data_IF_508045813497
#
_entry.id   IF_508045813497
#
_cell.length_a   1.000
_cell.length_b   1.000
_cell.length_c   1.000
_cell.angle_alpha   90.00
_cell.angle_beta   90.00
_cell.angle_gamma   90.00
#
_symmetry.space_group_name_H-M   'P 1'
#
loop_
_entity.id
_entity.type
_entity.pdbx_description
1 polymer ?
#
# COMPACT_ATOMS: atom_id res chain seq x y z
N UNK A 1 10.64 39.49 15.30
CA UNK A 1 10.04 37.93 15.36
C UNK A 1 10.64 37.24 14.25
N UNK A 2 11.28 35.96 14.45
CA UNK A 2 11.92 35.35 13.92
C UNK A 2 10.98 34.20 13.10
N UNK A 3 10.58 33.87 11.57
CA UNK A 3 10.01 32.91 11.22
C UNK A 3 10.99 31.90 10.59
N UNK A 4 10.57 30.31 11.49
CA UNK A 4 11.37 29.06 10.96
C UNK A 4 10.33 28.45 10.53
N UNK A 5 11.20 28.08 9.00
CA UNK A 5 10.70 27.19 7.93
C UNK A 5 11.12 25.95 8.28
N UNK A 6 10.64 25.02 8.43
CA UNK A 6 10.95 23.65 8.26
C UNK A 6 10.83 22.98 7.05
N UNK A 7 12.21 22.93 5.76
CA UNK A 7 11.90 21.77 4.99
C UNK A 7 12.03 20.44 5.64
N UNK A 8 10.77 19.02 4.77
CA UNK A 8 11.12 18.20 4.92
C UNK A 8 11.66 17.95 3.31
N UNK A 9 12.56 16.67 3.77
CA UNK A 9 13.20 16.47 2.82
C UNK A 9 12.66 14.85 2.39
N UNK A 10 12.43 14.57 1.89
CA UNK A 10 11.86 12.89 1.13
C UNK A 10 12.89 12.15 0.51
N UNK A 11 13.64 11.14 1.24
CA UNK A 11 14.72 10.85 0.61
C UNK A 11 14.05 9.19 0.25
N UNK A 12 14.50 8.85 -1.65
CA UNK A 12 14.26 7.81 -1.84
C UNK A 12 15.56 7.15 -2.48
N UNK A 13 15.87 6.04 -1.86
CA UNK A 13 16.95 5.28 -3.03
C UNK A 13 16.28 3.53 -3.40
N UNK A 14 17.09 3.48 -4.44
CA UNK A 14 16.65 2.03 -5.02
C UNK A 14 17.99 1.43 -5.11
N UNK A 15 18.01 0.32 -5.32
CA UNK A 15 19.53 -0.19 -6.26
C UNK A 15 18.63 -2.16 -6.43
N UNK A 16 19.17 -2.34 -7.62
CA UNK A 16 18.56 -3.77 -8.41
C UNK A 16 19.73 -4.46 -8.93
N UNK A 17 19.60 -5.18 -9.44
CA UNK A 17 20.07 -6.41 -10.09
C UNK A 17 19.99 -7.70 -9.34
N UNK A 18 20.31 -9.08 -9.85
CA UNK A 18 20.65 -9.92 -10.85
C UNK A 18 20.29 -10.99 -10.96
N UNK A 19 20.41 -11.94 -11.78
CA UNK A 19 20.66 -12.13 -13.13
C UNK A 19 19.71 -13.01 -13.93
N UNK A 20 20.37 -14.18 -15.14
CA UNK A 20 19.62 -14.91 -15.74
C UNK A 20 19.28 -16.57 -15.38
N UNK A 21 18.34 -17.08 -16.06
CA UNK A 21 18.78 -18.69 -16.78
C UNK A 21 17.44 -18.74 -17.66
N UNK A 22 17.13 -20.25 -18.73
CA UNK A 22 16.09 -20.63 -19.11
C UNK A 22 14.99 -21.26 -18.78
N UNK A 23 13.78 -21.30 -19.27
CA UNK A 23 13.05 -22.51 -19.24
C UNK A 23 12.69 -23.43 -20.18
N UNK A 24 12.51 -25.00 -20.30
CA UNK A 24 12.24 -25.57 -21.31
C UNK A 24 10.78 -25.63 -21.52
N UNK A 25 10.38 -26.29 -23.11
CA UNK A 25 9.03 -25.65 -23.76
C UNK A 25 8.05 -26.44 -23.83
N UNK A 26 6.66 -25.44 -23.94
CA UNK A 26 5.43 -26.43 -25.04
C UNK A 26 5.09 -27.49 -24.94
N UNK A 27 3.64 -27.79 -25.15
CA UNK A 27 3.11 -28.59 -25.47
C UNK A 27 1.00 -28.91 -24.88
N UNK A 28 0.69 -28.29 -25.52
CA UNK A 28 -1.27 -28.19 -25.20
C UNK A 28 -2.30 -27.15 -26.09
N UNK A 29 -2.48 -27.50 -27.18
CA UNK A 29 -4.12 -27.10 -27.88
C UNK A 29 -5.00 -27.35 -27.27
N UNK A 30 -6.35 -27.02 -27.51
CA UNK A 30 -7.23 -26.15 -28.53
C UNK A 30 -7.51 -25.48 -28.40
N UNK A 31 -8.48 -24.45 -28.64
CA UNK A 31 -9.69 -23.48 -29.46
C UNK A 31 -10.91 -23.43 -28.76
N UNK A 32 -11.95 -22.76 -29.04
CA UNK A 32 -12.99 -21.69 -28.86
C UNK A 32 -14.33 -21.86 -28.11
N UNK A 33 -15.46 -20.83 -28.47
CA UNK A 33 -15.85 -20.14 -29.84
C UNK A 33 -16.67 -18.96 -29.24
N UNK A 34 -16.62 -17.91 -30.18
CA UNK A 34 -17.20 -16.95 -30.65
C UNK A 34 -18.98 -16.90 -29.68
N UNK A 35 -19.44 -15.87 -29.72
CA UNK A 35 -20.36 -14.91 -30.74
C UNK A 35 -20.67 -13.63 -29.83
N UNK A 36 -20.67 -12.74 -30.93
CA UNK A 36 -21.44 -11.10 -31.47
C UNK A 36 -22.74 -11.15 -30.33
N UNK A 37 -23.15 -9.65 -30.04
CA UNK A 37 -23.46 -8.21 -31.16
C UNK A 37 -23.93 -7.45 -30.20
N UNK A 38 -24.01 -6.23 -30.08
CA UNK A 38 -24.82 -5.36 -29.67
C UNK A 38 -24.41 -3.32 -28.75
N UNK A 39 -25.52 -2.89 -29.80
CA UNK A 39 -24.81 -1.13 -29.63
C UNK A 39 -25.79 -0.52 -28.43
N UNK A 40 -25.13 0.54 -28.42
CA UNK A 40 -25.99 2.27 -28.26
C UNK A 40 -26.42 2.69 -27.03
N UNK A 41 -25.34 3.16 -26.51
CA UNK A 41 -25.59 4.48 -25.99
C UNK A 41 -27.08 5.37 -25.27
N UNK A 42 -26.56 5.87 -23.89
CA UNK A 42 -26.87 7.12 -23.59
C UNK A 42 -27.64 7.18 -22.19
N UNK A 43 -27.16 8.01 -21.34
CA UNK A 43 -28.36 8.23 -20.19
C UNK A 43 -28.72 7.27 -19.58
N UNK A 44 -28.11 7.09 -17.50
CA UNK A 44 -27.57 8.47 -16.79
C UNK A 44 -27.21 8.14 -15.53
N UNK A 45 -26.18 7.98 -15.45
CA UNK A 45 -25.00 7.08 -13.98
C UNK A 45 -25.14 5.74 -14.31
N UNK A 46 -24.21 5.20 -14.84
CA UNK A 46 -23.69 4.19 -15.72
C UNK A 46 -24.20 3.07 -14.72
N UNK A 47 -25.14 2.05 -15.52
CA UNK A 47 -24.72 0.62 -13.90
C UNK A 47 -23.40 0.02 -13.89
N UNK A 48 -22.43 0.11 -15.30
CA UNK A 48 -21.27 -0.59 -14.60
C UNK A 48 -20.43 0.19 -13.62
N UNK A 49 -20.85 1.57 -13.49
CA UNK A 49 -19.78 1.56 -11.85
C UNK A 49 -20.12 1.84 -10.49
N UNK A 50 -21.51 1.52 -10.71
CA UNK A 50 -22.47 0.99 -9.33
C UNK A 50 -21.71 -0.34 -9.33
N UNK A 51 -21.97 -1.42 -10.05
CA UNK A 51 -21.83 -2.92 -10.37
C UNK A 51 -20.45 -3.11 -10.25
N UNK A 52 -19.75 -2.65 -10.05
CA UNK A 52 -18.46 -2.38 -10.34
C UNK A 52 -17.66 -2.40 -8.42
N UNK A 53 -18.19 -1.07 -8.21
CA UNK A 53 -18.79 -0.71 -6.65
C UNK A 53 -19.45 -2.02 -5.86
N UNK A 54 -19.99 -2.43 -6.16
CA UNK A 54 -20.84 -3.81 -5.58
C UNK A 54 -20.00 -5.15 -5.34
N UNK A 55 -19.78 -5.22 -6.76
CA UNK A 55 -18.85 -6.28 -7.23
C UNK A 55 -17.30 -6.80 -6.12
N UNK A 56 -16.47 -5.64 -6.04
CA UNK A 56 -15.57 -5.76 -4.93
C UNK A 56 -16.24 -5.83 -3.81
N UNK A 57 -17.26 -5.72 -3.26
CA UNK A 57 -17.67 -6.13 -2.05
C UNK A 57 -18.26 -7.60 -1.83
N UNK A 58 -17.80 -8.19 -2.88
CA UNK A 58 -18.80 -9.61 -3.35
C UNK A 58 -17.27 -11.14 -2.83
N UNK A 59 -15.87 -10.86 -2.75
CA UNK A 59 -15.04 -12.05 -2.80
C UNK A 59 -14.84 -12.61 -1.56
N UNK A 60 -15.17 -11.54 -0.13
CA UNK A 60 -15.18 -12.28 1.25
C UNK A 60 -16.09 -12.91 1.75
N UNK A 61 -16.49 -13.74 1.08
CA UNK A 61 -17.92 -15.36 1.84
C UNK A 61 -17.33 -15.67 3.03
N UNK A 62 -17.19 -14.49 4.15
CA UNK A 62 -16.83 -15.04 5.21
C UNK A 62 -16.75 -13.63 6.63
N UNK A 63 -17.34 -14.42 7.86
CA UNK A 63 -17.30 -13.16 8.61
C UNK A 63 -15.84 -12.53 9.09
N UNK A 64 -15.45 -11.33 8.50
CA UNK A 64 -14.17 -10.68 8.89
C UNK A 64 -14.24 -10.28 10.23
N UNK A 65 -14.95 -10.82 10.97
CA UNK A 65 -14.94 -10.41 12.72
C UNK A 65 -13.56 -11.72 12.86
N UNK A 66 -12.45 -10.49 13.12
CA UNK A 66 -11.27 -11.37 14.24
C UNK A 66 -11.73 -11.33 15.51
N UNK A 67 -11.25 -12.06 16.44
CA UNK A 67 -10.92 -11.96 17.53
C UNK A 67 -9.82 -11.75 18.72
N UNK A 68 -9.73 -10.35 18.70
CA UNK A 68 -8.01 -10.02 18.84
C UNK A 68 -8.30 -9.98 20.65
N UNK A 69 -7.24 -10.30 21.39
CA UNK A 69 -6.47 -10.19 23.21
C UNK A 69 -5.50 -9.47 23.36
N UNK A 70 -5.30 -8.49 23.48
CA UNK A 70 -4.25 -7.72 23.03
C UNK A 70 -3.49 -8.13 24.62
N UNK A 71 -2.24 -8.18 24.82
CA UNK A 71 -1.93 -8.60 26.22
C UNK A 71 -1.56 -7.15 27.07
N UNK A 72 -2.07 -7.52 28.22
CA UNK A 72 -1.99 -6.61 29.12
C UNK A 72 -0.25 -5.83 29.32
N UNK A 73 -0.07 -4.85 29.13
CA UNK A 73 1.52 -4.54 29.68
C UNK A 73 1.35 -3.80 30.86
N UNK A 74 2.82 -3.92 31.41
CA UNK A 74 2.73 -3.39 32.70
C UNK A 74 2.90 -1.79 32.89
N UNK A 75 4.90 -1.82 31.55
CA UNK A 75 5.09 -0.54 31.25
C UNK A 75 4.72 -0.31 29.23
N UNK A 76 4.87 0.64 29.13
CA UNK A 76 4.92 1.33 27.23
C UNK A 76 4.22 2.57 27.52
N UNK A 77 4.21 2.95 26.05
CA UNK A 77 3.80 4.20 25.78
C UNK A 77 2.33 4.20 26.26
N UNK A 78 2.17 5.05 27.40
CA UNK A 78 0.69 5.17 27.50
C UNK A 78 -0.70 6.41 26.86
N UNK A 79 0.39 7.08 25.60
CA UNK A 79 -0.50 7.91 25.32
C UNK A 79 -0.57 7.92 23.60
N UNK A 80 -1.32 8.70 22.94
CA UNK A 80 -1.85 8.31 21.30
C UNK A 80 -3.26 6.71 21.52
N UNK A 81 -3.59 6.34 20.28
CA UNK A 81 -4.63 5.58 19.88
C UNK A 81 -3.67 4.88 18.99
N UNK A 82 -3.93 3.41 19.08
CA UNK A 82 -3.72 2.63 18.47
C UNK A 82 -5.30 1.62 17.86
N UNK A 83 -5.71 1.94 16.51
CA UNK A 83 -7.00 0.45 16.06
C UNK A 83 -6.30 -0.41 15.04
N UNK A 84 -6.43 -1.90 15.49
CA UNK A 84 -5.76 -2.82 14.29
C UNK A 84 -7.22 -3.32 13.63
N UNK A 85 -7.82 -3.52 12.88
CA UNK A 85 -8.71 -4.30 12.06
C UNK A 85 -10.31 -3.35 12.94
N UNK A 86 -10.44 -2.98 12.91
CA UNK A 86 -11.65 -2.00 14.04
C UNK A 86 -11.31 -2.58 15.41
N UNK A 87 -10.61 -2.98 16.24
CA UNK A 87 -10.56 -3.22 17.47
C UNK A 87 -9.53 -2.14 17.99
N UNK A 88 -9.95 -1.37 19.29
CA UNK A 88 -9.06 -0.64 19.79
C UNK A 88 -7.70 -1.14 20.83
N UNK A 89 -6.95 -1.14 20.28
CA UNK A 89 -5.65 -1.67 21.53
C UNK A 89 -5.46 -0.66 22.20
N UNK A 90 -5.75 -1.15 24.25
CA UNK A 90 -5.40 -0.36 24.61
C UNK A 90 -3.92 -0.27 25.76
N UNK A 91 -3.52 1.35 25.96
CA UNK A 91 -2.25 1.48 26.16
C UNK A 91 -2.28 0.54 27.61
N UNK A 92 -1.30 0.44 28.23
CA UNK A 92 0.08 1.02 27.80
C UNK A 92 0.76 0.26 26.04
N UNK A 93 1.67 0.83 25.50
CA UNK A 93 1.49 0.27 24.37
C UNK A 93 3.46 -0.12 24.23
N UNK A 94 3.51 -1.05 24.01
CA UNK A 94 4.90 -2.04 23.70
C UNK A 94 4.27 -2.48 22.20
N UNK A 95 5.73 -1.97 21.05
CA UNK A 95 5.69 -2.06 19.89
C UNK A 95 7.39 -2.86 19.45
N UNK A 96 6.93 -3.96 18.99
CA UNK A 96 8.23 -4.85 18.51
C UNK A 96 8.35 -5.63 17.19
N UNK A 97 8.93 -5.92 16.82
CA UNK A 97 9.02 -6.68 15.26
C UNK A 97 9.28 -8.28 15.74
N UNK A 98 8.91 -9.24 15.60
CA UNK A 98 8.62 -10.13 15.36
C UNK A 98 9.19 -10.99 14.33
N UNK A 99 10.33 -11.13 13.68
CA UNK A 99 10.38 -12.03 12.52
C UNK A 99 10.15 -11.28 11.09
N UNK A 100 9.38 -11.09 10.58
CA UNK A 100 8.98 -10.18 9.88
C UNK A 100 7.51 -9.47 10.03
N UNK A 101 7.16 -9.61 11.49
CA UNK A 101 5.56 -9.54 11.59
C UNK A 101 6.10 -8.00 12.47
N UNK A 102 5.39 -6.99 12.63
CA UNK A 102 4.80 -5.73 13.58
C UNK A 102 3.58 -6.30 15.01
N UNK A 103 4.39 -6.52 16.09
CA UNK A 103 3.50 -6.77 17.01
C UNK A 103 3.01 -6.03 17.67
N UNK A 104 2.29 -5.57 18.07
CA UNK A 104 1.74 -4.23 19.23
C UNK A 104 0.75 -4.72 20.95
N UNK A 105 1.31 -4.81 21.46
CA UNK A 105 0.44 -5.62 22.44
C UNK A 105 0.39 -6.80 22.23
N UNK A 106 1.18 -7.70 21.96
CA UNK A 106 1.02 -9.29 21.55
C UNK A 106 0.03 -9.43 20.38
N UNK A 107 -0.45 -8.39 19.67
CA UNK A 107 -1.31 -8.02 18.10
C UNK A 107 -0.63 -7.92 17.28
N UNK A 108 -0.75 -9.20 16.25
CA UNK A 108 0.10 -8.79 14.89
C UNK A 108 -1.03 -8.17 14.40
N UNK A 109 0.23 -6.44 13.76
CA UNK A 109 -0.93 -5.35 13.30
C UNK A 109 -0.03 -5.40 11.84
N UNK A 110 0.55 -5.66 11.18
CA UNK A 110 1.23 -6.06 10.30
C UNK A 110 2.52 -7.06 9.79
N UNK A 111 2.41 -8.01 8.68
CA UNK A 111 1.20 -8.16 7.68
C UNK A 111 -0.52 -8.23 8.63
N UNK A 112 -1.29 -8.13 7.79
CA UNK A 112 -2.52 -8.15 8.56
C UNK A 112 -3.01 -9.66 8.93
N UNK A 113 -3.46 -9.77 9.63
CA UNK A 113 -3.98 -11.47 10.36
C UNK A 113 -4.90 -11.97 9.17
N UNK A 114 -6.09 -11.13 9.09
CA UNK A 114 -6.69 -11.82 7.67
C UNK A 114 -5.93 -12.10 6.29
N UNK A 115 -4.73 -11.16 6.29
CA UNK A 115 -4.09 -11.56 5.17
C UNK A 115 -3.15 -12.69 4.91
N UNK A 116 -2.91 -13.09 6.06
CA UNK A 116 -2.14 -14.54 6.60
C UNK A 116 -2.98 -15.86 6.52
N UNK A 117 -4.84 -15.39 6.70
CA UNK A 117 -5.82 -16.22 7.03
C UNK A 117 -6.24 -16.42 5.64
N UNK A 118 -6.16 -15.94 4.71
CA UNK A 118 -6.35 -15.85 3.48
C UNK A 118 -5.67 -15.99 2.33
N UNK A 119 -4.99 -17.38 2.19
CA UNK A 119 -3.84 -17.08 1.33
C UNK A 119 -4.31 -17.38 -0.49
N UNK A 120 -5.10 -16.26 -0.83
CA UNK A 120 -6.20 -16.35 -2.07
C UNK A 120 -6.84 -14.79 -1.97
N UNK A 121 -6.97 -14.19 -0.57
CA UNK A 121 -7.87 -13.03 -0.66
C UNK A 121 -6.65 -12.11 0.01
N UNK A 122 -5.36 -11.96 -0.35
CA UNK A 122 -4.49 -11.12 -0.03
C UNK A 122 -4.66 -9.73 0.14
N UNK A 123 -4.46 -8.47 1.17
CA UNK A 123 -5.26 -7.60 1.86
C UNK A 123 -5.02 -6.64 0.42
N UNK A 124 -6.65 -6.27 0.05
CA UNK A 124 -7.12 -5.91 -1.36
C UNK A 124 -6.09 -6.12 -2.31
N UNK A 125 -5.94 -7.66 -3.14
CA UNK A 125 -5.25 -8.06 -3.97
C UNK A 125 -5.02 -6.73 -5.23
N UNK A 126 -3.93 -6.26 -5.05
CA UNK A 126 -3.33 -5.71 -6.27
C UNK A 126 -4.34 -5.72 -7.59
N UNK A 127 -5.16 -5.19 -8.33
CA UNK A 127 -6.02 -5.51 -9.69
C UNK A 127 -4.96 -6.96 -10.53
N UNK A 128 -5.64 -7.94 -10.78
CA UNK A 128 -4.72 -8.73 -12.30
C UNK A 128 -4.04 -7.80 -13.02
N UNK A 129 -4.58 -6.13 -13.21
CA UNK A 129 -3.97 -5.17 -14.07
C UNK A 129 -2.94 -4.24 -12.98
N UNK A 130 -3.01 -4.11 -11.40
CA UNK A 130 -1.83 -3.58 -10.86
C UNK A 130 -0.77 -4.62 -10.88
N UNK A 131 -1.07 -6.18 -10.70
CA UNK A 131 0.40 -6.40 -10.84
C UNK A 131 0.67 -6.93 -12.12
N UNK A 132 0.53 -7.08 -13.24
CA UNK A 132 0.76 -6.87 -14.69
C UNK A 132 1.08 -5.46 -15.08
N UNK A 133 0.95 -4.64 -14.91
CA UNK A 133 1.31 -3.03 -14.10
C UNK A 133 2.71 -2.54 -13.55
N UNK A 134 2.76 -3.41 -12.57
CA UNK A 134 4.28 -3.54 -11.64
C UNK A 134 5.30 -4.27 -12.57
N UNK A 135 4.41 -5.40 -12.58
CA UNK A 135 5.64 -6.10 -14.11
C UNK A 135 5.89 -5.39 -14.79
N UNK A 136 4.87 -4.91 -15.78
CA UNK A 136 5.48 -3.88 -17.17
C UNK A 136 6.37 -2.85 -16.65
N UNK A 137 6.05 -1.65 -15.95
CA UNK A 137 7.13 -1.25 -15.05
C UNK A 137 8.46 -1.55 -14.78
N UNK A 138 8.74 -2.55 -14.35
CA UNK A 138 9.66 -3.22 -13.91
C UNK A 138 10.43 -4.07 -14.88
N UNK A 139 9.83 -4.14 -16.08
CA UNK A 139 9.96 -4.63 -17.25
C UNK A 139 10.72 -3.82 -18.18
N UNK A 140 10.48 -2.30 -18.08
CA UNK A 140 10.46 -0.90 -18.79
C UNK A 140 11.76 -0.20 -17.98
N UNK A 141 11.60 -0.58 -16.84
CA UNK A 141 12.90 0.32 -16.31
C UNK A 141 14.05 -0.73 -16.08
N UNK A 142 13.81 -2.17 -16.30
CA UNK A 142 14.86 -2.96 -16.44
C UNK A 142 15.63 -3.08 -17.64
N UNK A 143 14.57 -2.63 -19.04
CA UNK A 143 15.51 -2.13 -20.11
C UNK A 143 15.76 -1.19 -20.17
N UNK A 144 15.50 -0.22 -19.71
CA UNK A 144 16.19 1.27 -19.61
C UNK A 144 17.72 0.86 -18.97
N UNK A 145 17.48 0.49 -18.10
CA UNK A 145 19.00 0.29 -17.34
C UNK A 145 19.97 -0.93 -18.73
N UNK A 146 19.33 -1.83 -18.93
CA UNK A 146 20.22 -2.56 -20.17
C UNK A 146 20.51 -1.89 -21.36
N UNK A 147 19.67 -1.18 -21.71
CA UNK A 147 20.22 -0.03 -22.60
C UNK A 147 21.30 0.83 -22.27
N UNK A 148 21.19 1.69 -20.88
CA UNK A 148 22.48 2.19 -20.39
C UNK A 148 23.99 1.14 -20.50
N UNK A 149 23.77 0.19 -19.89
CA UNK A 149 24.97 -0.36 -19.66
C UNK A 149 25.34 -1.24 -20.79
N UNK A 150 24.38 -1.57 -22.09
CA UNK A 150 24.86 -2.10 -23.06
C UNK A 150 25.72 -1.17 -23.85
N UNK A 151 25.26 -0.03 -23.88
CA UNK A 151 25.90 1.05 -24.80
C UNK A 151 27.07 2.01 -24.16
N UNK A 152 27.24 2.37 -23.04
CA UNK A 152 28.08 2.48 -22.29
C UNK A 152 29.37 2.04 -22.34
N UNK A 153 30.10 3.04 -22.48
CA UNK A 153 31.63 3.29 -23.94
C UNK A 153 31.92 2.72 -25.08
N UNK A 154 30.49 2.62 -25.54
CA UNK A 154 30.75 2.65 -26.87
C UNK A 154 29.61 3.37 -27.77
N UNK A 155 29.06 4.47 -27.11
CA UNK A 155 28.29 5.35 -27.64
C UNK A 155 28.59 6.89 -26.34
N UNK A 156 28.44 7.96 -27.25
CA UNK A 156 28.02 8.94 -26.91
C UNK A 156 27.44 9.22 -25.16
N UNK A 157 27.69 9.52 -24.12
CA UNK A 157 25.87 9.98 -23.12
C UNK A 157 25.09 10.65 -23.83
N UNK A 158 25.11 11.86 -24.35
CA UNK A 158 24.26 11.86 -25.31
C UNK A 158 23.01 11.15 -26.01
N UNK A 159 23.93 10.07 -26.97
CA UNK A 159 23.03 9.27 -27.76
C UNK A 159 22.44 8.55 -26.92
N UNK A 160 22.96 7.50 -25.76
CA UNK A 160 22.63 6.95 -25.15
C UNK A 160 21.50 7.43 -24.36
N UNK A 161 21.50 8.52 -23.43
CA UNK A 161 20.28 9.33 -23.33
C UNK A 161 18.94 9.61 -24.30
N UNK A 162 19.43 9.64 -25.20
CA UNK A 162 18.39 9.95 -26.62
C UNK A 162 17.77 8.61 -26.73
N UNK A 163 18.64 7.07 -26.86
CA UNK A 163 18.31 5.79 -27.19
C UNK A 163 17.06 5.71 -26.12
N UNK A 164 17.56 6.05 -24.89
CA UNK A 164 16.60 5.56 -23.87
C UNK A 164 15.04 6.15 -23.67
N UNK A 165 15.40 7.93 -24.04
CA UNK A 165 14.05 9.02 -23.86
C UNK A 165 13.14 8.23 -25.64
N UNK A 166 13.92 7.82 -26.42
CA UNK A 166 12.76 6.97 -27.99
C UNK A 166 12.34 5.45 -26.93
N UNK A 167 12.87 5.06 -26.38
CA UNK A 167 12.21 3.53 -25.35
C UNK A 167 11.46 3.96 -24.81
N UNK A 168 11.59 4.92 -23.95
CA UNK A 168 10.35 5.24 -23.05
C UNK A 168 9.19 6.08 -23.67
N UNK A 169 9.17 6.90 -24.77
CA UNK A 169 7.95 7.10 -25.58
C UNK A 169 7.37 5.78 -26.39
N UNK A 170 8.34 5.38 -26.45
CA UNK A 170 7.75 3.83 -27.29
C UNK A 170 6.97 2.82 -26.29
N UNK A 171 7.44 3.06 -25.22
CA UNK A 171 6.46 2.45 -23.79
C UNK A 171 5.99 3.20 -23.13
N UNK A 172 4.97 3.95 -23.41
CA UNK A 172 4.42 4.91 -22.96
C UNK A 172 2.98 4.40 -22.10
N UNK A 173 2.50 3.27 -22.24
CA UNK A 173 1.76 2.58 -21.68
C UNK A 173 2.30 2.23 -20.07
N UNK A 174 3.57 2.46 -19.85
CA UNK A 174 4.42 2.49 -18.44
C UNK A 174 4.90 3.63 -17.95
N UNK A 175 5.10 4.59 -18.82
CA UNK A 175 6.07 5.85 -18.34
C UNK A 175 6.01 6.98 -19.41
N UNK A 176 5.54 7.99 -19.21
CA UNK A 176 5.34 9.26 -19.79
C UNK A 176 6.41 10.51 -19.49
N UNK A 177 6.61 11.47 -20.20
CA UNK A 177 7.52 12.50 -20.06
C UNK A 177 9.00 12.14 -19.56
N UNK A 178 9.42 11.37 -19.99
CA UNK A 178 10.92 11.08 -19.58
C UNK A 178 11.63 12.71 -19.58
N UNK A 179 12.64 12.58 -18.58
CA UNK A 179 13.31 14.20 -18.22
C UNK A 179 14.88 13.41 -17.52
N UNK A 180 15.94 14.05 -18.37
CA UNK A 180 16.98 13.54 -17.63
C UNK A 180 17.14 15.19 -16.53
N UNK A 181 17.87 14.81 -15.16
CA UNK A 181 18.23 16.00 -14.02
C UNK A 181 19.45 15.31 -14.31
N UNK A 182 20.34 15.00 -14.46
CA UNK A 182 21.88 14.86 -14.58
C UNK A 182 22.30 13.70 -15.64
N UNK A 183 23.61 13.42 -15.35
CA UNK A 183 24.32 12.42 -16.54
C UNK A 183 23.57 10.77 -16.00
N UNK A 184 23.11 10.37 -15.19
CA UNK A 184 22.72 9.11 -15.17
C UNK A 184 21.28 9.27 -13.84
N UNK A 185 20.75 10.13 -13.78
CA UNK A 185 19.46 10.22 -13.41
C UNK A 185 18.35 10.65 -13.93
N UNK A 186 17.43 10.07 -14.75
CA UNK A 186 16.36 10.28 -15.73
C UNK A 186 14.56 10.03 -14.45
N UNK A 187 13.93 11.23 -14.79
CA UNK A 187 12.95 11.28 -13.90
C UNK A 187 11.68 10.61 -15.15
N UNK A 188 10.76 9.80 -14.67
CA UNK A 188 10.03 9.16 -15.95
C UNK A 188 8.80 9.40 -14.84
N UNK A 189 7.70 9.58 -15.35
CA UNK A 189 6.25 9.85 -14.42
C UNK A 189 5.61 8.64 -15.33
N UNK A 190 4.72 8.02 -13.86
CA UNK A 190 3.39 7.00 -14.64
C UNK A 190 2.47 7.19 -14.87
N UNK A 191 2.08 6.58 -15.89
CA UNK A 191 1.40 7.10 -17.55
C UNK A 191 -0.28 7.10 -16.90
N UNK A 192 -0.79 6.20 -16.00
CA UNK A 192 -1.85 5.96 -15.01
C UNK A 192 -1.64 6.87 -13.43
N UNK A 193 -1.18 6.89 -12.98
CA UNK A 193 -1.04 7.39 -11.69
C UNK A 193 -0.60 8.92 -11.51
N UNK A 194 -0.08 9.26 -12.63
CA UNK A 194 1.08 10.62 -12.95
C UNK A 194 1.86 10.72 -11.75
N UNK A 195 2.30 9.63 -11.00
CA UNK A 195 3.20 9.71 -9.90
C UNK A 195 4.83 9.96 -10.57
N UNK A 196 5.98 10.84 -10.09
CA UNK A 196 6.96 10.65 -10.76
C UNK A 196 8.00 9.94 -9.88
N UNK A 197 8.92 9.08 -10.65
CA UNK A 197 10.20 7.94 -10.35
C UNK A 197 11.17 8.72 -10.96
N UNK A 198 12.13 8.45 -9.77
CA UNK A 198 13.91 8.19 -10.32
C UNK A 198 14.73 7.44 -10.88
N UNK A 199 15.14 6.61 -12.22
CA UNK A 199 15.84 6.22 -12.73
C UNK A 199 16.70 6.42 -12.57
N UNK A 200 18.02 5.76 -11.35
CA UNK A 200 19.63 5.77 -11.09
C UNK A 200 19.60 4.78 -12.44
N UNK A 201 20.98 5.33 -13.16
CA UNK A 201 21.40 4.18 -14.24
C UNK A 201 22.89 3.81 -13.58
N UNK A 202 23.36 4.73 -12.57
CA UNK A 202 24.59 4.44 -12.49
C UNK A 202 24.82 3.40 -10.69
N UNK A 203 24.17 2.23 -10.82
CA UNK A 203 23.78 1.11 -9.65
C UNK A 203 24.74 0.40 -9.84
N UNK A 204 25.75 0.61 -8.79
CA UNK A 204 26.96 -0.28 -8.10
C UNK A 204 26.40 -2.23 -8.32
N UNK A 205 27.29 -2.99 -7.84
CA UNK A 205 26.61 -4.13 -7.67
C UNK A 205 25.32 -4.09 -6.86
N UNK A 206 24.82 -5.25 -6.88
CA UNK A 206 23.19 -5.31 -6.23
C UNK A 206 23.77 -5.79 -4.70
N UNK A 207 22.95 -4.76 -3.48
CA UNK A 207 23.36 -5.25 -1.92
C UNK A 207 22.99 -6.44 -2.43
N UNK A 208 24.26 -6.88 -1.48
CA UNK A 208 24.35 -8.62 -0.84
C UNK A 208 23.00 -9.20 0.17
N UNK A 209 22.81 -10.13 -0.09
CA UNK A 209 21.37 -10.42 0.79
C UNK A 209 21.86 -10.04 2.33
N UNK A 210 23.14 -9.83 2.95
CA UNK A 210 24.04 -9.29 4.02
C UNK A 210 22.96 -7.74 4.26
N UNK A 211 23.41 -7.00 2.83
CA UNK A 211 23.51 -5.64 3.19
C UNK A 211 21.71 -5.45 3.00
N UNK A 212 20.94 -6.25 2.37
CA UNK A 212 19.26 -6.46 2.24
C UNK A 212 18.63 -6.25 3.47
N UNK A 213 18.81 -7.55 4.07
CA UNK A 213 18.49 -8.07 5.44
C UNK A 213 19.02 -6.90 6.48
N UNK A 214 19.87 -6.20 6.53
CA UNK A 214 20.26 -4.80 7.00
C UNK A 214 19.75 -3.90 6.62
N UNK A 215 19.22 -3.18 5.85
CA UNK A 215 18.67 -2.23 5.19
C UNK A 215 17.19 -2.61 5.43
N UNK A 216 16.72 -3.90 5.38
CA UNK A 216 15.22 -4.22 5.73
C UNK A 216 14.89 -4.03 7.49
N UNK A 217 16.25 -4.43 7.76
CA UNK A 217 15.90 -4.02 9.70
C UNK A 217 16.15 -2.52 9.71
N UNK A 218 17.23 -1.95 9.43
CA UNK A 218 17.25 -0.53 9.61
C UNK A 218 15.72 0.08 9.28
N UNK A 219 14.90 0.35 8.14
CA UNK A 219 14.09 0.29 7.55
C UNK A 219 12.60 -0.26 8.97
N UNK A 220 12.96 -1.22 9.78
CA UNK A 220 12.19 -1.47 10.63
C UNK A 220 11.75 -1.23 11.83
N UNK A 221 13.30 -0.67 11.91
CA UNK A 221 13.69 -0.03 13.56
C UNK A 221 13.22 1.31 13.36
N UNK A 222 13.29 2.31 12.01
CA UNK A 222 13.16 3.78 11.68
C UNK A 222 11.43 3.75 11.69
N UNK A 223 10.76 2.68 11.41
CA UNK A 223 8.93 2.48 11.43
C UNK A 223 8.74 2.49 12.47
N UNK A 224 9.14 1.43 13.26
CA UNK A 224 9.07 1.59 15.33
C UNK A 224 9.08 2.82 15.48
N UNK A 225 10.42 3.17 15.34
CA UNK A 225 10.74 4.77 16.05
C UNK A 225 9.71 5.74 15.70
N UNK A 226 8.99 5.47 14.09
CA UNK A 226 8.87 6.79 13.93
C UNK A 226 6.69 6.58 14.22
N UNK A 227 6.42 5.38 15.09
CA UNK A 227 5.31 4.86 15.06
C UNK A 227 5.36 5.38 16.74
N UNK A 228 6.41 4.77 17.43
CA UNK A 228 6.32 5.48 19.10
C UNK A 228 6.47 6.93 19.38
N UNK A 229 7.23 7.49 18.39
CA UNK A 229 7.25 9.21 18.36
C UNK A 229 6.13 9.10 18.39
N UNK A 230 5.21 8.58 17.13
CA UNK A 230 3.60 9.04 17.32
C UNK A 230 3.14 9.13 18.37
N UNK A 231 2.84 8.13 18.79
CA UNK A 231 1.83 7.95 20.27
C UNK A 231 2.48 8.84 21.41
N UNK A 232 4.12 8.90 21.52
CA UNK A 232 4.33 9.64 22.54
C UNK A 232 3.66 10.88 22.78
N UNK A 233 3.62 11.53 21.34
CA UNK A 233 3.25 12.70 20.78
C UNK A 233 1.33 13.10 20.49
N UNK A 234 0.68 11.68 20.82
CA UNK A 234 -0.94 11.53 21.24
C UNK A 234 -1.54 11.14 19.72
N UNK A 235 -0.63 10.74 18.64
CA UNK A 235 -1.38 10.64 17.13
C UNK A 235 -2.43 8.90 17.69
N UNK A 236 -3.78 9.45 16.86
CA UNK A 236 -4.04 7.87 16.43
C UNK A 236 -3.63 7.16 15.24
N UNK A 237 -3.39 5.76 15.46
CA UNK A 237 -2.89 5.39 14.42
C UNK A 237 -3.96 4.09 13.65
N UNK A 238 -3.98 3.76 12.88
CA UNK A 238 -4.81 2.79 12.25
C UNK A 238 -4.02 1.67 11.76
N UNK A 239 -4.10 0.62 11.47
CA UNK A 239 -3.68 -0.72 10.94
C UNK A 239 -4.83 -1.21 9.84
N UNK A 240 -5.34 -1.95 8.81
CA UNK A 240 -6.33 -2.21 8.07
C UNK A 240 -5.90 -3.67 8.29
N UNK A 241 -7.28 -4.12 8.21
CA UNK A 241 -7.20 -5.78 7.11
C UNK A 241 -6.77 -5.50 5.99
N UNK A 242 -6.70 -4.46 5.05
CA UNK A 242 -5.86 -4.32 4.04
C UNK A 242 -4.93 -4.16 3.55
N UNK A 243 -4.25 -4.45 5.33
CA UNK A 243 -2.50 -4.39 5.61
C UNK A 243 -1.68 -2.98 5.22
N UNK A 244 -2.88 -2.17 4.94
CA UNK A 244 -2.39 -0.46 5.10
C UNK A 244 -1.79 0.09 6.23
N UNK A 245 -1.77 1.05 6.22
CA UNK A 245 -1.65 1.80 8.23
C UNK A 245 -1.95 3.44 7.34
N UNK A 246 -2.38 3.49 8.59
CA UNK A 246 -2.68 5.47 8.06
C UNK A 246 -2.60 5.97 10.07
N UNK A 247 -2.33 7.77 9.68
CA UNK A 247 -2.52 8.42 10.97
C UNK A 247 -3.60 9.40 10.98
N UNK A 248 -4.12 9.78 12.31
CA UNK A 248 -5.31 10.37 12.01
C UNK A 248 -5.73 11.52 13.15
N UNK A 249 -7.20 12.08 13.93
CA UNK A 249 -7.19 12.47 14.82
C UNK A 249 -8.13 11.40 15.95
N UNK A 250 -8.59 11.47 17.02
CA UNK A 250 -9.06 10.18 18.02
C UNK A 250 -10.56 10.77 16.83
N UNK A 251 -11.22 9.31 16.95
CA UNK A 251 -12.48 9.14 16.20
C UNK A 251 -13.74 8.34 16.92
N UNK A 252 -13.13 8.26 18.15
CA UNK A 252 -13.79 7.23 19.19
C UNK A 252 -15.45 7.62 19.35
N UNK A 253 -15.43 9.11 19.26
CA UNK A 253 -17.13 9.93 19.87
C UNK A 253 -17.69 9.49 18.18
N UNK A 254 -17.36 9.71 16.96
CA UNK A 254 -17.86 9.64 15.45
C UNK A 254 -18.41 8.09 15.67
N UNK A 255 -17.47 7.44 15.72
CA UNK A 255 -17.67 6.16 15.34
C UNK A 255 -18.47 5.34 16.63
N UNK A 256 -18.53 5.73 18.04
CA UNK A 256 -19.40 5.51 18.95
C UNK A 256 -21.07 6.26 18.47
N UNK A 257 -21.18 7.57 18.07
CA UNK A 257 -22.42 8.10 17.54
C UNK A 257 -23.35 7.16 16.59
N UNK A 258 -22.03 7.11 15.61
CA UNK A 258 -22.39 5.91 14.18
C UNK A 258 -23.05 4.61 14.59
N UNK A 259 -22.36 3.94 15.39
CA UNK A 259 -22.51 2.46 15.74
C UNK A 259 -23.70 2.34 16.64
N UNK A 260 -24.23 3.89 17.69
CA UNK A 260 -25.00 3.07 18.43
C UNK A 260 -26.36 3.91 18.00
N UNK A 261 -26.53 5.26 16.49
CA UNK A 261 -27.74 5.13 15.95
C UNK A 261 -28.96 3.94 15.55
N UNK A 262 -29.94 4.11 16.31
CA UNK A 262 -30.77 2.99 15.74
C UNK A 262 -31.29 2.76 14.68
N UNK A 263 -31.78 1.64 13.88
CA UNK A 263 -32.44 1.28 12.78
C UNK A 263 -31.19 1.53 11.61
N UNK A 264 -30.23 1.85 11.53
CA UNK A 264 -28.96 1.75 10.38
C UNK A 264 -28.53 0.13 10.37
N UNK A 265 -28.88 0.03 9.25
CA UNK A 265 -28.51 -1.46 8.57
C UNK A 265 -26.80 -1.19 8.48
N UNK A 266 -26.13 -2.53 8.76
CA UNK A 266 -24.49 -2.67 8.67
C UNK A 266 -24.06 -1.37 7.40
N UNK A 267 -24.71 -1.89 6.28
CA UNK A 267 -23.89 -1.34 5.18
C UNK A 267 -23.84 0.50 5.46
N UNK A 268 -25.37 1.21 5.49
CA UNK A 268 -25.64 2.24 6.23
C UNK A 268 -24.19 2.75 7.31
N UNK A 269 -24.00 2.24 8.24
CA UNK A 269 -23.30 2.15 8.91
C UNK A 269 -21.71 2.43 8.38
N UNK A 270 -21.34 1.48 7.30
CA UNK A 270 -20.39 1.38 6.68
C UNK A 270 -20.03 2.11 5.88
N UNK A 271 -21.00 3.35 5.28
CA UNK A 271 -21.20 4.62 4.26
C UNK A 271 -21.23 5.63 5.06
N UNK A 272 -22.00 5.59 5.80
CA UNK A 272 -21.45 6.68 7.07
C UNK A 272 -20.28 6.80 8.00
N UNK A 273 -19.53 5.72 8.14
CA UNK A 273 -18.01 5.74 8.84
C UNK A 273 -17.13 6.07 7.77
N UNK A 274 -17.44 5.51 6.57
CA UNK A 274 -16.33 6.16 5.42
C UNK A 274 -16.84 7.76 5.25
N UNK A 275 -18.28 8.64 5.18
CA UNK A 275 -18.08 9.42 4.66
C UNK A 275 -17.60 10.52 5.42
N UNK A 276 -18.11 9.89 7.46
CA UNK A 276 -17.84 11.04 7.99
C UNK A 276 -16.74 10.70 8.61
N UNK A 277 -16.23 9.70 8.89
CA UNK A 277 -14.67 9.28 9.61
C UNK A 277 -13.67 9.30 9.15
N UNK A 278 -13.50 7.93 8.19
CA UNK A 278 -12.21 7.69 8.07
C UNK A 278 -11.96 7.66 6.59
N UNK A 279 -13.03 8.42 5.65
CA UNK A 279 -12.75 8.74 4.18
C UNK A 279 -12.21 7.58 3.38
N UNK A 280 -11.85 6.30 3.89
CA UNK A 280 -12.16 4.89 3.07
C UNK A 280 -12.83 4.10 3.88
N UNK A 281 -13.17 2.84 2.42
CA UNK A 281 -14.12 1.53 2.33
C UNK A 281 -13.37 1.11 3.66
N UNK A 282 -12.22 0.89 3.82
CA UNK A 282 -11.50 -0.69 5.02
C UNK A 282 -11.61 -0.34 6.02
N UNK A 283 -10.99 0.56 6.81
CA UNK A 283 -11.30 0.93 8.04
C UNK A 283 -12.56 0.90 8.68
N UNK A 284 -13.87 1.61 8.16
CA UNK A 284 -15.18 1.56 8.24
C UNK A 284 -15.59 0.46 7.89
N UNK A 285 -15.54 -0.70 7.31
CA UNK A 285 -15.77 -1.76 7.41
C UNK A 285 -15.47 -2.73 8.64
N UNK A 286 -14.18 -2.74 8.43
CA UNK A 286 -13.08 -3.40 9.95
C UNK A 286 -14.11 -3.12 11.31
N UNK A 287 -14.39 -1.72 11.22
CA UNK A 287 -14.93 -1.46 12.56
C UNK A 287 -16.43 -1.69 12.38
N UNK A 288 -17.34 -1.84 11.42
CA UNK A 288 -18.29 -2.43 11.74
C UNK A 288 -18.52 -3.73 11.92
N UNK A 289 -17.23 -4.70 11.49
CA UNK A 289 -17.95 -5.83 11.66
C UNK A 289 -16.97 -6.47 13.17
N UNK A 290 -16.07 -5.67 13.60
CA UNK A 290 -15.16 -5.86 14.54
C UNK A 290 -15.80 -5.47 15.84
N UNK A 291 -16.64 -4.18 16.48
CA UNK A 291 -17.44 -3.27 17.04
C UNK A 291 -17.46 -4.29 18.34
N UNK A 292 -16.29 -3.28 19.37
CA UNK A 292 -16.97 -3.91 20.49
C UNK A 292 -17.13 -2.17 21.53
N UNK A 293 -18.63 -2.46 21.91
CA UNK A 293 -18.77 -1.21 22.81
C UNK A 293 -18.14 -0.87 24.00
N UNK A 294 -17.37 -1.51 24.80
CA UNK A 294 -16.66 -1.66 25.65
C UNK A 294 -14.77 -1.10 25.39
N UNK A 295 -14.68 -1.36 24.23
CA UNK A 295 -12.93 -1.24 23.50
C UNK A 295 -13.62 0.28 23.13
N UNK A 296 -14.88 0.92 22.53
CA UNK A 296 -14.58 2.24 22.12
C UNK A 296 -15.15 2.70 23.13
N UNK A 297 -15.22 2.40 24.47
CA UNK A 297 -15.36 3.76 25.22
C UNK A 297 -14.34 4.68 25.58
N UNK A 298 -14.67 6.12 25.26
CA UNK A 298 -13.29 7.02 25.99
C UNK A 298 -13.07 6.77 27.29
N UNK A 299 -12.41 6.81 27.91
CA UNK A 299 -11.94 7.12 29.70
C UNK A 299 -12.36 8.50 29.73
N UNK A 300 -13.24 8.67 30.46
CA UNK A 300 -14.01 9.83 30.74
C UNK A 300 -12.58 10.20 31.97
N UNK A 301 -11.61 10.97 31.80
CA UNK A 301 -10.84 11.56 32.89
C UNK A 301 -11.21 13.66 32.39
#
# INVERSE_FOLDING_TARGET
>A
MRITITVILAASFAAGSAWAAQPPAEGGKDKTSSIERGNAAANSSGPGLKRFLELSRHSLRGSRKLHIVPAKQAEGIRTGLIMAYGHIIPPPYKIDWEGSRLIVNGVQVSPSLLSEQEPGDSPAKYYRGDQARSARRSEVKKAIQEIYQREKGTKSQSDIQKDIVDFVLKSSDAFINPTWAGEYELYVQEAETQLRHAIDLNQGPPPSESEKTQRAARARLSYVNSLQKGLRQGAFIMFYSSGGSGTGWDVRKQVKEIMNTPNLTRDQRVELLKERVFKNYDPALDVVDNYDAKEWKQDEK
#
